data_IF_915202141155
#
_entry.id   IF_915202141155
#
_cell.length_a   1.000
_cell.length_b   1.000
_cell.length_c   1.000
_cell.angle_alpha   90.00
_cell.angle_beta   90.00
_cell.angle_gamma   90.00
#
_symmetry.space_group_name_H-M   'P 1'
#
loop_
_entity.id
_entity.type
_entity.pdbx_description
1 polymer ?
#
# COMPACT_ATOMS: atom_id res chain seq x y z
N UNK A 1 -22.93 -24.45 20.38
CA UNK A 1 -23.08 -23.15 20.89
C UNK A 1 -22.47 -22.48 19.84
N UNK A 2 -23.03 -21.15 19.09
CA UNK A 2 -21.74 -20.29 18.52
C UNK A 2 -21.27 -19.39 19.42
N UNK A 3 -20.16 -20.22 19.52
CA UNK A 3 -19.42 -18.66 20.14
C UNK A 3 -19.32 -17.09 19.71
N UNK A 4 -19.49 -16.71 20.54
CA UNK A 4 -19.15 -15.17 19.70
C UNK A 4 -18.39 -14.65 19.02
N UNK A 5 -18.92 -14.40 17.92
CA UNK A 5 -18.03 -13.99 17.02
C UNK A 5 -17.09 -12.69 16.97
N UNK A 6 -17.46 -11.67 17.83
CA UNK A 6 -15.73 -11.00 18.42
C UNK A 6 -14.83 -11.76 18.84
N UNK A 7 -14.92 -13.29 19.36
CA UNK A 7 -13.53 -13.87 19.26
C UNK A 7 -13.00 -15.14 18.20
N UNK A 8 -14.12 -14.76 17.27
CA UNK A 8 -13.68 -15.49 16.01
C UNK A 8 -12.70 -14.21 15.17
N UNK A 9 -11.71 -15.10 14.26
CA UNK A 9 -10.68 -14.15 13.38
C UNK A 9 -11.71 -13.63 12.00
N UNK A 10 -12.44 -14.27 11.55
CA UNK A 10 -13.35 -13.59 10.62
C UNK A 10 -13.86 -12.17 10.05
N UNK A 11 -14.44 -11.47 11.48
CA UNK A 11 -14.88 -10.23 11.44
C UNK A 11 -13.59 -9.36 10.83
N UNK A 12 -12.00 -9.41 12.05
CA UNK A 12 -11.07 -8.96 12.17
C UNK A 12 -10.23 -9.06 10.54
N UNK A 13 -10.28 -10.33 10.00
CA UNK A 13 -9.91 -10.36 8.54
C UNK A 13 -10.66 -9.54 7.44
N UNK A 14 -12.38 -9.70 7.33
CA UNK A 14 -12.39 -8.68 6.50
C UNK A 14 -12.56 -7.20 7.01
N UNK A 15 -12.38 -6.81 7.89
CA UNK A 15 -12.27 -5.24 8.15
C UNK A 15 -10.82 -5.05 8.20
N UNK A 16 -9.59 -5.84 8.06
CA UNK A 16 -8.38 -5.73 7.75
C UNK A 16 -8.26 -5.54 6.21
N UNK A 17 -9.16 -6.52 5.64
CA UNK A 17 -8.91 -6.46 3.92
C UNK A 17 -9.69 -5.45 3.27
N UNK A 18 -10.66 -5.05 3.95
CA UNK A 18 -11.45 -3.78 3.61
C UNK A 18 -10.77 -2.42 4.35
N UNK A 19 -9.92 -2.31 4.91
CA UNK A 19 -8.99 -1.09 5.06
C UNK A 19 -7.98 -1.37 4.19
N UNK A 20 -7.22 -2.34 3.60
CA UNK A 20 -6.16 -2.53 2.90
C UNK A 20 -6.23 -1.68 1.30
N UNK A 21 -7.71 -2.16 1.26
CA UNK A 21 -8.56 -1.99 -0.15
C UNK A 21 -8.28 -0.61 -0.43
N UNK A 22 -9.53 -0.57 0.57
CA UNK A 22 -10.27 0.67 0.74
C UNK A 22 -9.07 2.19 0.74
N UNK A 23 -8.10 1.95 1.91
CA UNK A 23 -7.15 2.95 1.97
C UNK A 23 -6.05 3.11 0.69
N UNK A 24 -5.81 2.10 -0.01
CA UNK A 24 -5.42 1.81 -1.25
C UNK A 24 -6.03 2.46 -2.33
N UNK A 25 -7.00 1.97 -2.69
CA UNK A 25 -7.72 2.76 -3.05
C UNK A 25 -7.92 4.36 -3.55
N UNK A 26 -8.81 4.77 -2.19
CA UNK A 26 -9.11 6.01 -1.91
C UNK A 26 -7.68 6.89 -1.93
N UNK A 27 -6.45 6.63 -1.42
CA UNK A 27 -5.55 7.60 -1.66
C UNK A 27 -4.99 7.83 -2.93
N UNK A 28 -4.70 6.47 -3.22
CA UNK A 28 -4.01 6.25 -4.93
C UNK A 28 -4.56 7.17 -6.19
N UNK A 29 -6.02 6.81 -6.16
CA UNK A 29 -6.97 7.37 -7.62
C UNK A 29 -7.98 8.46 -6.77
N UNK A 30 -8.03 8.68 -5.89
CA UNK A 30 -8.76 9.80 -5.03
C UNK A 30 -7.90 11.18 -4.87
N UNK A 31 -7.83 10.51 -3.61
CA UNK A 31 -7.41 11.72 -2.66
C UNK A 31 -6.24 12.73 -2.83
N UNK A 32 -4.61 11.26 -3.71
CA UNK A 32 -3.60 11.47 -4.75
C UNK A 32 -4.01 12.99 -5.87
N UNK A 33 -4.56 12.32 -6.93
CA UNK A 33 -4.48 13.55 -7.97
C UNK A 33 -5.70 14.45 -7.60
N UNK A 34 -6.62 14.39 -6.59
CA UNK A 34 -7.53 15.77 -6.52
C UNK A 34 -6.93 16.92 -5.73
N UNK A 35 -5.59 15.92 -4.43
CA UNK A 35 -4.88 17.18 -3.74
C UNK A 35 -4.15 17.78 -4.81
N UNK A 36 -3.42 16.94 -6.11
CA UNK A 36 -2.16 17.33 -6.72
C UNK A 36 -2.86 18.68 -7.64
N UNK A 37 -4.71 18.56 -7.78
CA UNK A 37 -4.88 19.33 -8.88
C UNK A 37 -5.49 20.34 -8.09
N UNK A 38 -5.16 20.31 -6.82
CA UNK A 38 -6.43 21.59 -5.93
C UNK A 38 -5.43 22.20 -5.19
N UNK A 39 -4.45 21.68 -4.83
CA UNK A 39 -3.53 22.44 -3.52
C UNK A 39 -2.53 22.75 -3.81
N UNK A 40 -1.31 23.92 -3.61
CA UNK A 40 -0.34 24.39 -3.86
C UNK A 40 0.72 22.91 -4.43
N UNK A 41 1.85 22.74 -4.88
CA UNK A 41 3.06 21.82 -4.36
C UNK A 41 3.94 22.01 -3.39
N UNK A 42 4.12 22.86 -2.75
CA UNK A 42 4.47 22.41 -1.49
C UNK A 42 3.57 21.96 -0.28
N UNK A 43 1.96 22.45 -0.44
CA UNK A 43 1.36 21.85 0.35
C UNK A 43 0.89 20.24 0.11
N UNK A 44 1.00 20.43 -0.70
CA UNK A 44 0.65 18.71 -1.37
C UNK A 44 1.71 17.97 -0.63
N UNK A 45 3.17 18.24 -1.51
CA UNK A 45 4.52 17.49 -0.80
C UNK A 45 4.78 17.26 0.60
N UNK A 46 4.39 18.74 1.22
CA UNK A 46 3.94 18.42 2.72
C UNK A 46 2.75 17.60 3.55
N UNK A 47 1.77 17.71 2.99
CA UNK A 47 0.36 16.59 3.53
C UNK A 47 1.36 15.38 2.97
N UNK A 48 1.83 14.83 1.47
CA UNK A 48 1.86 13.59 1.35
C UNK A 48 3.51 12.69 2.10
N UNK A 49 4.21 13.71 2.75
CA UNK A 49 5.12 13.06 3.64
C UNK A 49 4.84 12.98 5.14
N UNK A 50 3.89 13.65 5.39
CA UNK A 50 2.77 13.48 6.43
C UNK A 50 2.04 11.79 6.57
N UNK A 51 1.10 11.96 5.69
CA UNK A 51 0.23 11.03 4.92
C UNK A 51 0.88 9.23 5.28
N UNK A 52 2.10 9.52 4.28
CA UNK A 52 2.81 8.54 4.15
C UNK A 52 3.63 7.48 4.66
N UNK A 53 3.98 7.80 5.85
CA UNK A 53 5.00 6.65 6.98
C UNK A 53 3.54 5.91 7.42
N UNK A 54 2.18 6.58 7.80
CA UNK A 54 0.82 5.64 8.48
C UNK A 54 0.66 4.82 7.03
N UNK A 55 0.49 5.43 5.41
CA UNK A 55 -0.24 4.40 4.39
C UNK A 55 0.88 3.32 4.11
N UNK A 56 2.17 3.39 4.23
CA UNK A 56 2.93 2.19 4.05
C UNK A 56 2.80 1.71 4.94
N UNK A 57 2.93 2.23 6.35
CA UNK A 57 2.95 1.20 7.57
C UNK A 57 1.49 0.40 7.60
N UNK A 58 0.27 0.65 7.09
CA UNK A 58 -0.73 0.04 6.78
C UNK A 58 -0.79 -1.33 5.99
N UNK A 59 -0.17 -0.90 4.59
CA UNK A 59 0.32 -1.44 3.66
C UNK A 59 1.03 -2.54 3.64
N UNK A 60 2.57 -2.46 4.87
CA UNK A 60 3.07 -3.12 5.76
C UNK A 60 2.42 -4.60 6.58
N UNK A 61 1.61 -3.60 7.62
CA UNK A 61 1.29 -4.30 8.71
C UNK A 61 -0.29 -5.13 8.24
N UNK A 62 -1.48 -4.38 7.31
CA UNK A 62 -2.44 -5.29 7.32
C UNK A 62 -2.20 -6.73 6.56
N UNK A 63 -1.39 -7.26 5.40
CA UNK A 63 -1.16 -8.53 5.13
C UNK A 63 -0.59 -9.19 6.14
N UNK A 64 0.11 -9.11 7.25
CA UNK A 64 0.36 -9.79 8.31
C UNK A 64 -0.81 -9.93 9.13
N UNK A 65 -1.54 -9.65 9.10
CA UNK A 65 -3.24 -9.37 10.06
C UNK A 65 -3.89 -10.28 9.27
N UNK A 66 -3.93 -10.12 7.58
CA UNK A 66 -4.55 -10.95 7.02
C UNK A 66 -3.95 -12.58 6.66
N UNK A 67 -2.52 -12.86 6.54
CA UNK A 67 -2.00 -14.21 7.35
C UNK A 67 -2.50 -14.89 8.38
N UNK A 68 -2.35 -13.92 9.51
CA UNK A 68 -2.66 -13.97 10.87
C UNK A 68 -4.25 -14.86 11.10
N UNK A 69 -5.31 -13.91 10.29
CA UNK A 69 -6.58 -14.04 10.42
C UNK A 69 -7.09 -14.89 9.26
N UNK A 70 -5.83 -15.73 8.23
CA UNK A 70 -6.65 -16.24 7.25
C UNK A 70 -7.90 -17.11 7.78
N UNK A 71 -9.04 -17.35 6.95
CA UNK A 71 -9.73 -17.92 7.04
C UNK A 71 -9.63 -19.54 6.39
N UNK A 72 -9.46 -20.58 7.35
CA UNK A 72 -9.35 -22.04 6.94
C UNK A 72 -10.67 -21.59 6.44
N UNK A 73 -11.17 -23.40 6.31
CA UNK A 73 -12.31 -24.63 5.54
C UNK A 73 -12.06 -25.77 6.77
N UNK A 74 -12.78 -25.87 7.93
CA UNK A 74 -12.64 -27.26 8.77
C UNK A 74 -13.27 -28.45 7.88
N UNK A 75 -14.63 -28.04 7.25
CA UNK A 75 -15.04 -28.94 6.12
C UNK A 75 -14.00 -29.89 5.30
N UNK A 76 -13.20 -29.35 4.49
CA UNK A 76 -12.13 -29.71 3.87
C UNK A 76 -10.79 -30.08 4.83
N UNK A 77 -10.43 -29.62 5.69
CA UNK A 77 -9.30 -29.74 6.69
C UNK A 77 -8.37 -28.80 6.59
N UNK A 78 -9.00 -27.57 6.21
CA UNK A 78 -7.75 -26.57 6.27
C UNK A 78 -8.09 -25.26 7.63
N UNK A 79 -7.03 -25.44 8.63
CA UNK A 79 -6.59 -24.91 9.02
C UNK A 79 -7.00 -23.59 8.74
N UNK A 80 -7.48 -22.60 10.42
CA UNK A 80 -6.99 -21.62 10.18
C UNK A 80 -5.84 -20.47 10.56
N UNK A 81 -5.67 -19.01 9.96
CA UNK A 81 -4.29 -18.60 10.38
C UNK A 81 -3.25 -18.70 9.18
N UNK A 82 -2.08 -18.59 9.77
CA UNK A 82 -0.50 -19.29 8.21
C UNK A 82 -0.45 -20.41 8.07
N UNK A 83 -1.15 -20.78 9.00
CA UNK A 83 -0.90 -22.56 8.65
C UNK A 83 -2.14 -23.11 7.54
N UNK A 84 -3.14 -22.48 7.60
CA UNK A 84 -3.75 -22.36 6.82
C UNK A 84 -3.53 -21.64 5.23
N UNK A 85 -2.67 -20.46 5.04
CA UNK A 85 -2.46 -19.87 3.88
C UNK A 85 -1.28 -20.30 2.90
N UNK A 86 -0.80 -21.21 3.60
CA UNK A 86 0.52 -21.66 3.81
C UNK A 86 -0.17 -23.23 2.74
N UNK A 87 -1.43 -23.95 2.95
CA UNK A 87 -1.47 -24.90 2.48
C UNK A 87 -1.31 -24.99 0.89
N UNK A 88 -1.08 -25.91 -0.06
CA UNK A 88 -0.77 -25.61 -1.16
C UNK A 88 -1.96 -25.39 -2.58
N UNK A 89 -3.72 -25.80 -1.85
CA UNK A 89 -4.58 -25.16 -2.53
C UNK A 89 -4.85 -23.45 -2.39
N UNK A 90 -4.03 -23.21 -1.53
CA UNK A 90 -4.26 -21.51 -1.64
C UNK A 90 -2.79 -20.40 -2.06
N UNK A 91 -1.71 -20.98 -3.02
CA UNK A 91 -0.56 -20.74 -3.06
C UNK A 91 -0.90 -19.52 -3.81
N UNK A 92 -1.95 -19.51 -4.84
CA UNK A 92 -1.64 -18.65 -5.72
C UNK A 92 -2.99 -17.68 -5.64
N UNK A 93 -4.21 -17.84 -5.05
CA UNK A 93 -5.33 -17.05 -4.59
C UNK A 93 -4.82 -16.65 -3.48
N UNK A 94 -4.23 -16.84 -2.92
CA UNK A 94 -3.98 -16.04 -1.22
C UNK A 94 -2.87 -15.98 -0.69
N UNK A 95 -1.74 -16.84 -0.89
CA UNK A 95 -0.35 -16.77 -0.22
C UNK A 95 -0.07 -15.58 -1.12
N UNK A 96 0.38 -15.70 -2.84
CA UNK A 96 1.08 -14.90 -3.08
C UNK A 96 0.69 -13.69 -3.16
N UNK A 97 -0.67 -13.70 -3.25
CA UNK A 97 -1.40 -11.58 -3.64
C UNK A 97 -1.05 -11.23 -2.29
N UNK A 98 -1.15 -11.78 -0.57
CA UNK A 98 -0.63 -11.27 0.24
C UNK A 98 0.72 -11.55 0.23
N UNK A 99 1.40 -12.04 0.00
CA UNK A 99 2.84 -11.42 0.19
C UNK A 99 3.46 -11.18 -0.37
N UNK A 100 2.81 -10.81 -1.70
CA UNK A 100 3.09 -9.44 -2.69
C UNK A 100 2.86 -8.41 -2.09
N UNK A 101 1.50 -8.25 -1.73
CA UNK A 101 1.14 -6.86 -1.07
C UNK A 101 2.18 -6.50 0.01
N UNK A 102 2.44 -7.27 0.97
CA UNK A 102 3.35 -7.41 1.93
C UNK A 102 4.93 -6.98 1.57
N UNK A 103 5.34 -7.67 0.70
CA UNK A 103 6.70 -7.11 -0.12
C UNK A 103 6.65 -5.81 -0.63
N UNK A 104 5.98 -5.26 -1.25
CA UNK A 104 5.55 -4.10 -1.80
C UNK A 104 5.55 -2.95 -1.03
N UNK A 105 4.43 -2.85 -0.09
CA UNK A 105 4.20 -2.29 1.14
C UNK A 105 5.63 -1.92 1.50
N UNK A 106 6.10 -3.06 2.26
CA UNK A 106 7.37 -3.29 2.74
C UNK A 106 8.38 -2.52 2.54
N UNK A 107 8.83 -2.65 0.84
CA UNK A 107 9.89 -1.92 0.54
C UNK A 107 9.35 -0.32 0.47
N UNK A 108 8.07 -0.03 0.53
CA UNK A 108 7.94 1.07 0.15
C UNK A 108 8.25 1.90 1.51
N UNK A 109 7.73 1.32 2.51
CA UNK A 109 7.67 1.54 3.26
C UNK A 109 9.63 1.79 4.32
N UNK A 110 10.83 1.05 4.10
CA UNK A 110 11.60 0.52 5.07
C UNK A 110 12.56 1.35 3.71
N UNK A 111 12.44 1.14 2.40
CA UNK A 111 13.31 1.65 1.43
C UNK A 111 13.09 3.28 1.07
N UNK A 112 11.82 2.88 0.27
CA UNK A 112 11.91 4.18 -1.05
C UNK A 112 11.08 5.54 0.25
N UNK A 113 9.96 5.07 0.87
CA UNK A 113 10.00 6.90 1.72
C UNK A 113 10.85 7.09 2.17
N UNK A 114 11.76 7.15 2.88
CA UNK A 114 13.47 7.43 3.29
C UNK A 114 13.76 7.99 2.18
N UNK A 115 14.64 7.37 1.08
CA UNK A 115 15.15 7.81 0.18
C UNK A 115 14.17 8.89 -0.48
N UNK A 116 12.98 8.52 -0.54
CA UNK A 116 12.07 9.70 -1.63
C UNK A 116 12.50 11.31 -0.61
N UNK A 117 11.96 10.81 0.67
CA UNK A 117 12.20 12.20 1.56
C UNK A 117 13.40 13.06 1.50
N UNK A 118 14.69 11.97 1.52
CA UNK A 118 15.61 12.68 1.50
C UNK A 118 16.32 13.49 0.57
N UNK A 119 15.72 13.21 -0.78
CA UNK A 119 15.78 13.40 -2.34
C UNK A 119 15.01 15.00 -2.29
N UNK A 120 13.64 15.17 -1.56
CA UNK A 120 12.65 15.81 -1.76
C UNK A 120 13.74 17.01 -0.33
N UNK A 121 14.52 16.66 0.78
CA UNK A 121 15.12 17.71 1.51
C UNK A 121 16.31 18.50 0.49
N UNK A 122 17.14 17.45 -0.36
CA UNK A 122 17.95 18.08 -0.90
C UNK A 122 17.36 18.60 -2.19
N UNK A 123 16.33 18.48 -2.64
CA UNK A 123 15.53 19.41 -3.46
C UNK A 123 15.20 21.10 -3.34
N UNK A 124 14.55 20.92 -1.39
CA UNK A 124 14.22 22.05 -0.80
C UNK A 124 15.79 22.61 -0.56
N UNK A 125 16.86 22.26 -0.52
CA UNK A 125 17.87 22.91 -0.29
C UNK A 125 18.92 23.62 -1.34
N UNK A 126 18.91 22.61 -2.78
CA UNK A 126 19.09 23.27 -3.86
C UNK A 126 18.16 24.12 -4.12
N UNK A 127 16.76 24.67 -4.08
CA UNK A 127 16.02 25.65 -4.67
C UNK A 127 16.01 27.09 -3.63
N UNK A 128 16.67 27.04 -2.25
CA UNK A 128 17.46 27.63 -1.49
C UNK A 128 18.92 28.36 -2.30
N UNK A 129 19.62 27.61 -2.67
CA UNK A 129 20.75 28.00 -3.36
C UNK A 129 20.96 28.38 -4.79
N UNK A 130 19.61 28.55 -5.66
CA UNK A 130 19.40 28.40 -6.62
C UNK A 130 18.39 29.79 -6.64
N UNK A 131 17.87 30.38 -5.78
CA UNK A 131 17.11 31.50 -5.74
C UNK A 131 15.64 31.18 -6.39
N UNK A 132 15.53 29.81 -6.47
CA UNK A 132 14.10 29.33 -7.63
C UNK A 132 13.41 28.07 -6.76
N UNK A 133 12.42 28.07 -6.95
CA UNK A 133 11.50 27.06 -6.39
C UNK A 133 11.34 25.53 -7.13
N UNK A 134 11.81 24.27 -6.98
CA UNK A 134 12.04 22.67 -8.05
C UNK A 134 10.56 22.74 -9.13
N UNK A 135 10.14 23.70 -8.68
CA UNK A 135 8.40 23.27 -9.20
C UNK A 135 7.95 24.56 -10.48
N UNK A 136 9.19 25.93 -10.14
CA UNK A 136 8.92 26.85 -10.81
C UNK A 136 9.28 26.79 -12.32
N UNK A 137 8.79 27.57 -13.40
CA UNK A 137 8.50 27.16 -14.79
C UNK A 137 9.96 28.06 -15.21
N UNK A 138 10.83 27.14 -16.17
CA UNK A 138 12.25 27.70 -17.19
C UNK A 138 13.05 26.89 -16.98
N UNK A 139 14.66 26.92 -17.02
CA UNK A 139 15.45 26.57 -16.95
C UNK A 139 15.91 26.48 -15.69
N UNK A 140 16.38 25.22 -14.79
CA UNK A 140 17.07 25.01 -13.91
C UNK A 140 18.26 24.57 -13.94
N UNK A 141 18.62 24.72 -12.46
CA UNK A 141 20.24 23.92 -12.12
C UNK A 141 20.55 22.78 -12.69
N UNK A 142 21.57 22.39 -12.94
CA UNK A 142 22.58 20.86 -13.41
C UNK A 142 21.79 20.07 -12.36
N UNK A 143 21.69 20.43 -11.11
CA UNK A 143 21.55 19.84 -9.43
C UNK A 143 20.43 19.90 -9.89
N UNK A 144 19.45 20.90 -9.90
CA UNK A 144 18.01 20.86 -9.59
C UNK A 144 17.33 19.45 -10.47
N UNK A 145 18.07 19.95 -12.32
CA UNK A 145 17.34 18.85 -12.92
C UNK A 145 17.64 17.37 -12.62
N UNK A 146 19.13 17.06 -11.92
CA UNK A 146 19.88 15.94 -11.83
C UNK A 146 18.62 15.13 -10.27
N UNK A 147 18.19 16.05 -9.57
CA UNK A 147 17.32 15.54 -8.17
C UNK A 147 15.85 15.51 -8.67
N UNK A 148 15.59 16.06 -9.80
CA UNK A 148 14.11 15.69 -10.42
C UNK A 148 14.04 14.56 -10.76
N UNK A 149 15.08 14.15 -11.79
CA UNK A 149 15.09 13.44 -12.08
C UNK A 149 14.94 11.93 -11.22
N UNK A 150 16.07 12.11 -9.99
CA UNK A 150 16.26 11.09 -9.50
C UNK A 150 14.97 11.01 -8.24
N UNK A 151 14.12 11.74 -8.04
CA UNK A 151 12.96 12.05 -7.28
C UNK A 151 12.02 11.24 -8.19
N UNK A 152 11.78 11.72 -9.52
CA UNK A 152 10.70 11.21 -10.34
C UNK A 152 10.63 9.70 -11.12
N UNK A 153 12.12 8.98 -10.77
CA UNK A 153 12.55 7.76 -10.78
C UNK A 153 11.87 6.95 -9.78
N UNK A 154 12.14 7.57 -8.48
CA UNK A 154 11.91 6.74 -6.85
C UNK A 154 10.65 7.11 -6.93
N UNK A 155 10.18 8.20 -7.18
CA UNK A 155 8.69 7.93 -7.20
C UNK A 155 7.60 7.18 -8.06
N UNK A 156 8.04 7.03 -9.19
CA UNK A 156 7.61 6.47 -10.29
C UNK A 156 7.52 4.77 -9.53
N UNK A 157 8.90 4.39 -9.52
CA UNK A 157 9.30 2.99 -8.40
C UNK A 157 8.08 2.67 -7.77
N UNK A 158 7.95 3.63 -6.62
CA UNK A 158 7.17 3.74 -5.54
C UNK A 158 5.32 3.47 -5.62
N UNK A 159 5.29 4.47 -6.73
CA UNK A 159 4.03 4.67 -7.55
C UNK A 159 3.95 3.06 -7.95
N UNK A 160 4.54 2.30 -8.54
CA UNK A 160 4.10 1.02 -9.07
C UNK A 160 3.96 -0.30 -8.28
N UNK A 161 4.77 -0.08 -6.89
CA UNK A 161 4.98 -0.83 -5.90
C UNK A 161 3.77 -1.06 -4.98
N UNK A 162 3.10 0.80 -5.15
CA UNK A 162 1.94 0.92 -4.29
C UNK A 162 1.04 0.28 -5.49
N UNK A 163 0.68 0.12 -6.68
CA UNK A 163 -0.29 -0.30 -7.04
C UNK A 163 -0.30 -1.75 -7.59
N UNK A 164 0.75 -2.39 -7.24
CA UNK A 164 1.18 -3.73 -7.02
C UNK A 164 0.32 -4.29 -5.85
N UNK A 165 0.05 -3.42 -4.86
CA UNK A 165 -0.44 -4.02 -3.66
C UNK A 165 -1.57 -3.64 -3.61
N UNK A 166 -1.94 -2.98 -4.18
CA UNK A 166 -3.41 -2.47 -4.57
C UNK A 166 -4.29 -3.49 -5.32
N UNK A 167 -3.50 -4.07 -6.60
CA UNK A 167 -3.65 -5.42 -7.55
C UNK A 167 -3.93 -6.77 -6.65
N UNK A 168 -2.98 -6.68 -5.87
CA UNK A 168 -2.59 -7.86 -5.00
C UNK A 168 -4.19 -7.93 -4.04
N UNK A 169 -4.18 -7.10 -3.32
CA UNK A 169 -5.39 -6.79 -2.92
C UNK A 169 -7.19 -6.92 -3.65
N UNK A 170 -6.96 -6.58 -4.73
CA UNK A 170 -8.32 -7.29 -5.45
C UNK A 170 -8.03 -8.29 -6.02
N UNK A 171 -7.24 -9.35 -6.28
CA UNK A 171 -6.99 -10.57 -6.60
C UNK A 171 -7.34 -11.34 -5.26
N UNK A 172 -6.99 -11.09 -4.72
CA UNK A 172 -7.20 -11.24 -2.81
C UNK A 172 -8.78 -11.60 -2.49
N UNK A 173 -9.68 -10.43 -2.94
CA UNK A 173 -10.52 -10.04 -2.96
C UNK A 173 -11.65 -11.15 -3.86
N UNK A 174 -11.47 -11.37 -4.77
CA UNK A 174 -11.58 -12.55 -5.33
C UNK A 174 -11.80 -14.22 -4.85
N UNK A 175 -11.02 -14.20 -4.36
CA UNK A 175 -10.35 -15.17 -3.95
C UNK A 175 -11.26 -15.36 -2.28
N UNK A 176 -11.12 -14.12 -1.40
CA UNK A 176 -11.68 -14.45 -0.30
C UNK A 176 -13.17 -14.07 -0.38
N UNK A 177 -13.89 -13.27 -1.74
CA UNK A 177 -15.54 -13.44 -2.41
C UNK A 177 -16.11 -14.95 -2.57
N UNK A 178 -14.81 -15.68 -2.94
CA UNK A 178 -15.66 -16.97 -3.10
C UNK A 178 -15.54 -18.04 -1.86
N UNK A 179 -14.81 -17.68 -0.53
CA UNK A 179 -14.93 -18.42 0.63
C UNK A 179 -15.92 -17.57 1.68
N UNK A 180 -16.43 -16.82 1.73
CA UNK A 180 -17.50 -16.56 2.01
C UNK A 180 -18.90 -16.46 1.41
N UNK A 181 -19.08 -17.10 -0.17
CA UNK A 181 -20.28 -17.72 -0.73
C UNK A 181 -20.76 -18.51 0.09
N UNK A 182 -22.24 -18.43 0.32
CA UNK A 182 -22.76 -19.94 0.99
C UNK A 182 -22.46 -21.07 -0.34
N UNK A 183 -22.78 -22.21 0.43
CA UNK A 183 -22.51 -23.96 -0.28
C UNK A 183 -23.70 -23.86 -1.17
N UNK A 184 -24.74 -23.04 -1.24
CA UNK A 184 -25.93 -23.43 -1.68
C UNK A 184 -26.82 -22.63 -2.90
N UNK A 185 -25.77 -23.40 -4.18
CA UNK A 185 -27.17 -22.61 -5.24
C UNK A 185 -26.90 -24.25 -5.98
#
# INVERSE_FOLDING_TARGET
MAGSILFSAAPYHIIAYGTLLGTSFWHSFIVGPVMFKTVERPVFSAVQSGLFPTYFGLQTAIPVVLALTFPGNTLLGISTGVSGLLDESHRLGSLLPITTAFLSGFVNFVVLLPTVNKVMKQRQGQAKRDGKEWYAEGPHSEEMRALTKKFGMLHGISSLLNLTTFLSALVYGFTLGSRIQPLAE
#
